data_IF_267448747326
#
_entry.id   IF_267448747326
#
_cell.length_a   1.000
_cell.length_b   1.000
_cell.length_c   1.000
_cell.angle_alpha   90.00
_cell.angle_beta   90.00
_cell.angle_gamma   90.00
#
_symmetry.space_group_name_H-M   'P 1'
#
loop_
_entity.id
_entity.type
_entity.pdbx_description
1 polymer ?
#
# COMPACT_ATOMS: atom_id res chain seq x y z
N UNK A 1 1.04 -1.39 30.91
CA UNK A 1 1.25 -2.30 29.67
C UNK A 1 2.79 -1.72 29.31
N UNK A 2 3.31 -3.64 29.65
CA UNK A 2 4.81 -3.07 29.21
C UNK A 2 5.23 -2.99 27.82
N UNK A 3 6.10 -1.13 27.46
CA UNK A 3 6.22 -1.78 26.14
C UNK A 3 7.49 -2.16 25.83
N UNK A 4 7.73 -3.35 25.35
CA UNK A 4 9.15 -4.17 25.01
C UNK A 4 9.55 -3.30 24.07
N UNK A 5 10.47 -2.45 24.39
CA UNK A 5 11.93 -1.78 23.44
C UNK A 5 12.18 -2.75 22.96
N UNK A 6 12.13 -3.18 21.46
CA UNK A 6 13.02 -4.66 20.77
C UNK A 6 14.21 -3.92 20.07
N UNK A 7 14.93 -4.11 21.41
CA UNK A 7 16.54 -4.11 21.20
C UNK A 7 16.96 -3.68 19.91
N UNK A 8 17.07 -2.64 19.28
CA UNK A 8 17.34 -2.71 17.80
C UNK A 8 16.28 -1.36 17.07
N UNK A 9 15.38 -1.33 17.84
CA UNK A 9 14.11 0.07 17.04
C UNK A 9 13.73 0.58 18.06
N UNK A 10 14.33 2.31 17.79
CA UNK A 10 14.22 3.32 18.24
C UNK A 10 12.77 3.87 18.12
N UNK A 11 11.86 3.96 19.27
CA UNK A 11 10.81 5.05 19.19
C UNK A 11 10.42 5.21 17.56
N UNK A 12 11.44 6.23 17.66
CA UNK A 12 11.62 7.34 16.42
C UNK A 12 11.74 6.88 15.12
N UNK A 13 12.21 5.22 14.79
CA UNK A 13 12.12 5.00 13.97
C UNK A 13 10.68 4.00 13.71
N UNK A 14 9.72 3.54 14.95
CA UNK A 14 8.50 3.06 14.32
C UNK A 14 7.83 4.27 14.20
N UNK A 15 7.82 5.77 14.48
CA UNK A 15 6.81 6.26 14.13
C UNK A 15 7.50 7.17 12.58
N UNK A 16 8.73 6.80 12.04
CA UNK A 16 8.51 7.48 10.73
C UNK A 16 8.07 5.84 9.90
N UNK A 17 8.43 4.68 10.01
CA UNK A 17 7.39 2.96 9.30
C UNK A 17 6.10 3.85 9.62
N UNK A 18 5.39 4.09 10.81
CA UNK A 18 3.74 4.21 10.66
C UNK A 18 3.96 5.40 9.63
N UNK A 19 4.74 6.56 9.65
CA UNK A 19 4.12 7.55 9.25
C UNK A 19 3.76 7.51 7.63
N UNK A 20 5.60 6.36 6.76
CA UNK A 20 5.20 5.78 5.68
C UNK A 20 3.98 4.95 4.94
N UNK A 21 3.55 4.04 6.22
CA UNK A 21 2.34 3.38 5.95
C UNK A 21 1.21 4.13 5.62
N UNK A 22 1.08 5.24 6.81
CA UNK A 22 -0.06 6.06 7.10
C UNK A 22 -0.15 7.09 6.19
N UNK A 23 0.90 7.25 4.89
CA UNK A 23 1.17 8.04 3.72
C UNK A 23 0.34 7.15 2.60
N UNK A 24 0.62 6.03 2.98
CA UNK A 24 0.83 5.16 1.70
C UNK A 24 2.00 5.45 0.42
N UNK A 25 3.02 5.71 1.04
CA UNK A 25 4.57 5.86 0.13
C UNK A 25 4.65 4.67 0.06
N UNK A 26 5.02 3.62 -0.84
CA UNK A 26 4.92 2.65 -1.90
C UNK A 26 6.85 2.68 -1.43
N UNK A 27 7.22 3.26 -2.79
CA UNK A 27 8.21 3.60 -2.70
C UNK A 27 8.96 3.41 -1.54
N UNK A 28 9.18 4.04 -0.10
CA UNK A 28 10.31 3.93 0.56
C UNK A 28 9.76 3.51 1.29
N UNK A 29 8.52 2.84 1.63
CA UNK A 29 8.75 1.40 2.28
C UNK A 29 9.27 -0.11 1.78
N UNK A 30 9.13 -0.30 0.45
CA UNK A 30 10.24 -1.22 -0.18
C UNK A 30 11.57 -1.08 0.03
N UNK A 31 11.86 0.53 -0.11
CA UNK A 31 13.26 1.08 0.75
C UNK A 31 13.82 0.72 2.00
N UNK A 32 12.97 0.36 3.15
CA UNK A 32 13.18 0.13 4.56
C UNK A 32 12.92 -1.31 4.62
N UNK A 33 12.54 -2.35 3.44
CA UNK A 33 12.44 -3.57 3.63
C UNK A 33 13.48 -4.47 4.16
N UNK A 34 14.35 -4.19 4.08
CA UNK A 34 15.39 -4.82 4.44
C UNK A 34 15.59 -4.72 5.83
N UNK A 35 15.48 -3.82 6.22
CA UNK A 35 15.06 -3.15 7.67
C UNK A 35 14.53 -3.52 8.86
N UNK A 36 13.24 -3.78 7.79
CA UNK A 36 11.91 -3.84 8.30
C UNK A 36 12.11 -5.48 9.09
N UNK A 37 12.50 -6.61 8.02
CA UNK A 37 12.98 -7.82 8.76
C UNK A 37 13.94 -7.66 9.60
N UNK A 38 14.65 -7.24 9.97
CA UNK A 38 15.16 -7.16 11.18
C UNK A 38 14.70 -7.34 12.47
N UNK A 39 13.43 -6.84 12.13
CA UNK A 39 12.46 -6.72 13.43
C UNK A 39 11.31 -7.47 13.27
N UNK A 40 10.69 -7.55 12.39
CA UNK A 40 9.86 -8.04 11.72
C UNK A 40 10.34 -9.59 11.25
N UNK A 41 8.74 -10.66 11.27
CA UNK A 41 8.99 -12.01 10.74
C UNK A 41 8.65 -11.45 9.08
N UNK A 42 9.29 -12.51 8.19
CA UNK A 42 9.26 -12.21 6.24
C UNK A 42 7.90 -11.91 6.64
N UNK A 43 6.59 -12.91 7.01
CA UNK A 43 5.32 -12.58 6.61
C UNK A 43 4.99 -10.99 7.00
N UNK A 44 5.18 -10.76 8.38
CA UNK A 44 4.81 -9.57 9.08
C UNK A 44 4.90 -8.81 7.88
N UNK A 45 6.60 -8.45 7.60
CA UNK A 45 7.22 -7.22 6.60
C UNK A 45 6.57 -7.20 5.16
N UNK A 46 6.27 -8.28 4.75
CA UNK A 46 5.05 -8.70 3.29
C UNK A 46 3.42 -7.93 3.77
N UNK A 47 2.79 -8.53 4.59
CA UNK A 47 2.04 -7.82 5.55
C UNK A 47 1.81 -5.78 5.35
N UNK A 48 2.53 -5.59 6.08
CA UNK A 48 2.98 -4.21 6.36
C UNK A 48 2.94 -3.33 4.82
N UNK A 49 4.12 -4.08 3.96
CA UNK A 49 4.19 -3.53 2.46
C UNK A 49 2.70 -3.40 1.57
N UNK A 50 2.40 -4.56 1.80
CA UNK A 50 0.98 -4.88 1.06
C UNK A 50 -0.13 -2.93 1.77
N UNK A 51 -0.04 -3.42 3.25
CA UNK A 51 -1.24 -2.69 3.69
C UNK A 51 -0.79 -1.10 2.99
N UNK A 52 0.42 -0.89 2.65
CA UNK A 52 0.71 0.52 2.20
C UNK A 52 0.45 0.41 1.10
N UNK A 53 0.53 -0.31 0.29
CA UNK A 53 -0.34 -0.33 -1.04
C UNK A 53 -1.30 0.27 -1.10
N UNK A 54 -2.61 -0.61 0.00
CA UNK A 54 -3.87 -0.78 -0.18
C UNK A 54 -3.84 0.79 0.20
N UNK A 55 -3.61 1.47 1.35
CA UNK A 55 -3.47 2.73 1.68
C UNK A 55 -3.34 4.09 0.24
N UNK A 56 -1.91 3.33 -0.15
CA UNK A 56 -1.94 4.34 -1.12
C UNK A 56 -2.85 4.46 -2.51
N UNK A 57 -3.68 3.33 -2.88
CA UNK A 57 -4.91 3.40 -3.47
C UNK A 57 -5.85 3.96 -2.80
N UNK A 58 -6.03 4.04 -2.08
CA UNK A 58 -7.32 4.89 -1.16
C UNK A 58 -6.84 6.15 -1.23
N UNK A 59 -5.71 6.50 -0.96
CA UNK A 59 -5.36 8.03 -1.00
C UNK A 59 -5.66 8.71 -2.38
N UNK A 60 -4.88 7.88 -3.37
CA UNK A 60 -4.68 8.20 -4.98
C UNK A 60 -6.80 8.33 -5.03
N UNK A 61 -7.83 7.59 -4.92
CA UNK A 61 -9.08 7.72 -4.21
C UNK A 61 -9.72 8.59 -4.46
N UNK A 62 -9.16 9.32 -2.90
CA UNK A 62 -9.52 10.35 -2.39
C UNK A 62 -9.34 11.34 -2.86
N UNK A 63 -8.24 11.70 -3.39
CA UNK A 63 -7.51 12.62 -4.48
C UNK A 63 -8.43 12.78 -5.65
N UNK A 64 -8.45 12.09 -6.67
CA UNK A 64 -9.19 12.11 -7.98
C UNK A 64 -10.85 12.15 -7.54
N UNK A 65 -10.92 13.07 -8.61
CA UNK A 65 -12.16 14.25 -8.39
C UNK A 65 -13.36 13.53 -9.41
N UNK A 66 -13.01 12.91 -10.08
CA UNK A 66 -13.38 12.34 -11.54
C UNK A 66 -14.28 10.81 -11.36
N UNK A 67 -14.10 10.36 -9.75
CA UNK A 67 -14.15 8.81 -9.32
C UNK A 67 -13.74 7.91 -10.55
N UNK A 68 -12.85 8.09 -11.06
CA UNK A 68 -12.05 6.99 -12.32
C UNK A 68 -10.81 7.78 -12.85
N UNK A 69 -9.70 6.50 -12.29
CA UNK A 69 -8.34 6.63 -12.30
C UNK A 69 -8.01 5.44 -13.03
N UNK A 70 -7.29 5.97 -14.81
CA UNK A 70 -6.90 5.25 -15.18
C UNK A 70 -6.08 4.00 -14.82
N UNK A 71 -5.93 2.93 -15.04
CA UNK A 71 -4.65 1.69 -14.67
C UNK A 71 -3.48 1.52 -15.14
N UNK A 72 -2.96 2.77 -15.47
CA UNK A 72 -1.41 2.62 -15.64
C UNK A 72 -1.25 3.81 -14.85
N UNK A 73 -2.02 5.01 -14.73
CA UNK A 73 -2.18 5.93 -13.36
C UNK A 73 -1.71 5.37 -12.21
N UNK A 74 -2.55 4.13 -12.24
CA UNK A 74 -1.79 3.66 -10.85
C UNK A 74 -0.58 3.00 -10.55
N UNK A 75 -0.75 2.25 -11.75
CA UNK A 75 1.01 1.19 -11.64
C UNK A 75 1.74 2.42 -11.21
N UNK A 76 2.23 3.39 -11.94
CA UNK A 76 2.83 4.32 -12.19
C UNK A 76 3.13 4.97 -10.26
N UNK A 77 2.01 5.33 -9.77
CA UNK A 77 1.98 6.38 -8.89
C UNK A 77 2.46 4.80 -7.53
N UNK A 78 1.59 3.73 -8.19
CA UNK A 78 1.96 2.81 -6.98
C UNK A 78 3.32 1.86 -7.09
N UNK A 79 3.75 2.16 -7.75
CA UNK A 79 4.64 1.39 -8.31
C UNK A 79 4.30 -0.28 -8.26
N UNK A 80 3.14 -0.76 -8.93
CA UNK A 80 2.80 -2.05 -9.08
C UNK A 80 3.12 -2.57 -10.36
N UNK A 81 3.29 -4.06 -10.56
CA UNK A 81 3.39 -4.91 -11.56
C UNK A 81 2.08 -4.67 -12.91
N UNK A 82 2.43 -4.53 -14.09
CA UNK A 82 1.05 -5.01 -14.84
C UNK A 82 0.68 -6.18 -14.79
N UNK A 83 1.13 -6.68 -14.41
CA UNK A 83 0.53 -8.58 -14.20
C UNK A 83 -0.06 -8.79 -12.73
N UNK A 84 -0.04 -7.99 -11.80
CA UNK A 84 -0.40 -7.75 -10.54
C UNK A 84 -1.19 -6.87 -10.17
N UNK A 85 -1.79 -5.94 -11.18
CA UNK A 85 -2.79 -4.44 -11.11
C UNK A 85 -4.17 -5.28 -10.29
N UNK A 86 -4.55 -6.19 -11.37
CA UNK A 86 -5.77 -6.81 -11.26
C UNK A 86 -6.37 -7.70 -9.76
N UNK A 87 -5.22 -8.56 -9.64
CA UNK A 87 -4.91 -9.20 -8.43
C UNK A 87 -5.29 -8.15 -7.29
N UNK A 88 -4.29 -7.37 -7.65
CA UNK A 88 -4.50 -6.32 -6.65
C UNK A 88 -5.36 -5.93 -6.13
N UNK A 89 -6.10 -5.13 -7.21
CA UNK A 89 -7.65 -4.14 -7.38
C UNK A 89 -8.67 -5.36 -6.49
N UNK A 90 -9.15 -6.55 -7.12
CA UNK A 90 -9.41 -7.37 -7.20
C UNK A 90 -9.86 -8.01 -5.36
N UNK A 91 -8.31 -8.12 -5.13
CA UNK A 91 -8.05 -7.75 -3.46
C UNK A 91 -8.28 -6.99 -2.64
N UNK A 92 -8.12 -5.79 -2.81
CA UNK A 92 -8.75 -4.69 -2.44
C UNK A 92 -10.62 -4.61 -2.40
N UNK A 93 -10.95 -4.91 -3.53
CA UNK A 93 -12.66 -5.20 -3.53
C UNK A 93 -13.03 -6.20 -2.80
N UNK A 94 -12.28 -7.09 -2.52
CA UNK A 94 -12.93 -8.66 -1.08
C UNK A 94 -12.73 -8.35 -0.33
N UNK A 95 -11.43 -7.18 0.22
CA UNK A 95 -11.30 -6.77 1.71
C UNK A 95 -12.35 -5.97 2.16
N UNK A 96 -13.31 -5.38 0.94
CA UNK A 96 -14.26 -3.85 0.96
C UNK A 96 -13.34 -2.81 1.21
N UNK A 97 -12.19 -2.41 0.63
CA UNK A 97 -11.41 -1.33 0.99
C UNK A 97 -12.24 0.03 -0.04
N UNK A 98 -12.64 -0.66 -0.88
CA UNK A 98 -13.41 0.14 -2.01
C UNK A 98 -14.09 -0.54 -2.92
N UNK A 99 -15.06 0.72 -3.31
CA UNK A 99 -16.71 -0.01 -4.37
C UNK A 99 -15.99 0.67 -5.46
N UNK A 100 -16.52 -0.35 -6.22
CA UNK A 100 -16.10 -0.02 -8.10
C UNK A 100 -16.43 -1.16 -8.79
N UNK A 101 -15.66 -0.60 -9.87
CA UNK A 101 -15.42 -1.41 -10.93
C UNK A 101 -14.43 -1.20 -11.85
N UNK A 102 -13.82 -2.30 -12.96
CA UNK A 102 -12.78 -2.11 -13.65
C UNK A 102 -13.34 -2.31 -14.90
N UNK A 103 -13.50 -1.07 -15.83
CA UNK A 103 -13.20 -0.84 -17.37
C UNK A 103 -12.28 -1.47 -17.79
N UNK A 104 -12.19 -2.60 -18.75
CA UNK A 104 -11.39 -3.23 -19.43
C UNK A 104 -10.78 -2.77 -20.28
N UNK A 105 -12.32 -2.20 -21.32
CA UNK A 105 -12.20 -1.44 -22.41
C UNK A 105 -11.48 -0.22 -22.68
N UNK A 106 -11.86 0.75 -21.66
CA UNK A 106 -11.43 1.95 -20.91
C UNK A 106 -9.59 1.39 -20.40
N UNK A 107 -9.43 0.60 -19.83
CA UNK A 107 -8.48 0.52 -19.16
C UNK A 107 -8.68 1.27 -17.69
N UNK A 108 -9.47 1.15 -17.21
CA UNK A 108 -9.62 2.25 -16.06
C UNK A 108 -10.19 1.63 -14.87
N UNK A 109 -10.22 2.50 -13.09
CA UNK A 109 -10.81 1.81 -11.99
C UNK A 109 -11.83 3.05 -12.29
N UNK A 110 -13.40 2.52 -11.71
CA UNK A 110 -13.91 3.40 -10.88
C UNK A 110 -15.05 3.14 -9.85
N UNK A 111 -15.01 3.76 -9.34
CA UNK A 111 -15.36 3.60 -7.96
C UNK A 111 -16.24 4.86 -7.12
#
# INVERSE_FOLDING_TARGET
>A
MRVYAFEGFSEIRINSIYEIVQNGETKRIEQEKNELKKIFTQEEVEILIEKTYFIGLINLCFKEKSRKIELNKIQEILGINQNDLNSFLVKAFGLNLLKGWIDEVKAAFIF
#
